data_IF_950531462316
#
_entry.id   IF_950531462316
#
_cell.length_a   1.000
_cell.length_b   1.000
_cell.length_c   1.000
_cell.angle_alpha   90.00
_cell.angle_beta   90.00
_cell.angle_gamma   90.00
#
_symmetry.space_group_name_H-M   'P 1'
#
loop_
_entity.id
_entity.type
_entity.pdbx_description
1 polymer ?
#
# COMPACT_ATOMS: atom_id res chain seq x y z
N UNK A 1 22.41 -11.14 18.17
CA UNK A 1 20.87 -11.40 18.20
C UNK A 1 20.04 -11.15 16.88
N UNK A 2 19.94 -12.59 16.32
CA UNK A 2 19.28 -12.03 14.85
C UNK A 2 17.84 -12.20 14.84
N UNK A 3 17.74 -10.90 15.07
CA UNK A 3 16.14 -11.04 15.58
C UNK A 3 14.96 -11.11 14.54
N UNK A 4 15.39 -11.49 13.57
CA UNK A 4 14.06 -11.92 12.38
C UNK A 4 14.00 -13.39 12.42
N UNK A 5 14.77 -14.41 13.34
CA UNK A 5 14.67 -15.88 13.75
C UNK A 5 13.63 -16.10 14.71
N UNK A 6 13.35 -15.08 15.45
CA UNK A 6 12.63 -15.26 16.12
C UNK A 6 10.86 -14.49 16.00
N UNK A 7 10.89 -13.91 14.83
CA UNK A 7 9.76 -13.31 14.18
C UNK A 7 8.81 -14.00 13.82
N UNK A 8 7.06 -14.32 13.56
CA UNK A 8 6.92 -14.69 12.65
C UNK A 8 6.57 -14.50 11.14
N UNK A 9 6.98 -15.48 10.73
CA UNK A 9 6.21 -15.66 8.61
C UNK A 9 5.19 -14.74 8.65
N UNK A 10 4.40 -14.92 9.02
CA UNK A 10 3.29 -14.18 8.60
C UNK A 10 2.01 -13.86 9.65
N UNK A 11 1.31 -12.35 10.14
CA UNK A 11 0.64 -12.04 10.76
C UNK A 11 -0.78 -11.22 9.84
N UNK A 12 -2.22 -11.83 10.24
CA UNK A 12 -3.08 -11.30 10.02
C UNK A 12 -3.96 -10.04 10.66
N UNK A 13 -4.13 -9.32 10.56
CA UNK A 13 -5.33 -8.38 11.57
C UNK A 13 -5.88 -7.86 10.42
N UNK A 14 -6.48 -6.93 11.06
CA UNK A 14 -7.72 -5.92 10.69
C UNK A 14 -7.54 -4.48 11.61
N UNK A 15 -7.55 -3.26 10.92
CA UNK A 15 -6.94 -1.97 10.76
C UNK A 15 -7.60 -0.86 10.03
N UNK A 16 -8.24 0.39 10.39
CA UNK A 16 -9.49 0.83 9.97
C UNK A 16 -10.50 0.41 9.37
N UNK A 17 -10.42 -0.66 9.43
CA UNK A 17 -11.96 -1.29 8.50
C UNK A 17 -11.35 -2.17 7.66
N UNK A 18 -9.99 -1.99 7.36
CA UNK A 18 -9.68 -3.27 6.01
C UNK A 18 -8.42 -4.21 6.51
N UNK A 19 -8.56 -5.54 6.08
CA UNK A 19 -7.93 -7.01 6.20
C UNK A 19 -6.39 -6.25 5.70
N UNK A 20 -5.38 -6.37 6.98
CA UNK A 20 -3.84 -6.10 6.84
C UNK A 20 -3.23 -7.63 7.09
N UNK A 21 -1.98 -7.82 6.19
CA UNK A 21 -1.21 -8.78 6.25
C UNK A 21 0.03 -8.48 6.56
N UNK A 22 0.55 -9.24 7.20
CA UNK A 22 1.99 -9.28 6.93
C UNK A 22 2.52 -10.69 7.08
N UNK A 23 3.99 -10.84 5.76
CA UNK A 23 4.62 -11.81 4.93
C UNK A 23 5.17 -11.46 5.00
N UNK A 24 6.88 -13.29 4.72
CA UNK A 24 8.07 -12.74 4.89
C UNK A 24 8.01 -13.58 3.59
N UNK A 25 8.93 -13.00 2.73
CA UNK A 25 9.31 -12.87 1.58
C UNK A 25 10.24 -14.76 1.51
N UNK A 26 9.45 -16.08 0.89
CA UNK A 26 10.28 -17.27 1.48
C UNK A 26 11.64 -17.05 0.96
N UNK A 27 12.20 -16.82 -0.28
CA UNK A 27 13.45 -16.93 -0.84
C UNK A 27 14.47 -16.01 -0.59
N UNK A 28 13.77 -14.50 -0.01
CA UNK A 28 14.65 -13.59 0.46
C UNK A 28 14.56 -13.21 1.82
N UNK A 29 13.75 -13.73 2.61
CA UNK A 29 13.93 -13.63 3.89
C UNK A 29 13.33 -11.92 4.51
N UNK A 30 12.88 -11.06 3.39
CA UNK A 30 12.67 -9.76 4.22
C UNK A 30 11.19 -9.60 4.25
N UNK A 31 10.37 -8.70 4.75
CA UNK A 31 9.09 -8.86 5.33
C UNK A 31 8.73 -7.51 4.13
N UNK A 32 7.13 -8.16 3.93
CA UNK A 32 6.56 -7.43 3.36
C UNK A 32 5.38 -6.96 3.66
N UNK A 33 4.15 -5.92 3.42
CA UNK A 33 3.11 -5.51 4.85
C UNK A 33 2.24 -5.28 3.25
N UNK A 34 1.13 -5.40 3.56
CA UNK A 34 0.08 -5.91 2.50
C UNK A 34 -1.89 -5.03 3.37
N UNK A 35 -2.52 -4.16 2.17
CA UNK A 35 -3.94 -3.61 2.72
C UNK A 35 -4.52 -4.73 1.85
N UNK A 36 -6.15 -4.92 2.12
CA UNK A 36 -7.01 -5.09 1.29
C UNK A 36 -8.41 -4.13 1.28
N UNK A 37 -8.38 -3.58 0.15
CA UNK A 37 -9.49 -2.98 0.08
C UNK A 37 -10.72 -3.80 -1.00
N UNK A 38 -11.84 -3.68 -0.50
CA UNK A 38 -13.21 -4.36 -1.09
C UNK A 38 -13.77 -4.04 -2.25
N UNK A 39 -14.45 -4.18 -3.10
CA UNK A 39 -15.01 -4.16 -4.05
C UNK A 39 -16.04 -2.95 -4.05
N UNK A 40 -15.80 -2.08 -4.60
CA UNK A 40 -16.62 -0.72 -4.56
C UNK A 40 -15.36 0.48 -4.04
N UNK A 41 -14.51 0.02 -3.38
CA UNK A 41 -13.50 0.74 -3.27
C UNK A 41 -12.48 1.45 -4.26
N UNK A 42 -12.20 2.92 -3.70
CA UNK A 42 -11.80 4.29 -4.86
C UNK A 42 -10.48 3.27 -5.39
N UNK A 43 -9.59 2.51 -4.98
CA UNK A 43 -8.27 1.80 -4.87
C UNK A 43 -8.56 0.52 -5.72
N UNK A 44 -10.10 -0.28 -5.77
CA UNK A 44 -10.16 -1.73 -6.57
C UNK A 44 -9.44 -2.05 -7.87
N UNK A 45 -8.72 -2.46 -8.13
CA UNK A 45 -8.84 -3.06 -9.49
C UNK A 45 -7.34 -1.86 -10.27
N UNK A 46 -6.97 -1.00 -9.18
CA UNK A 46 -6.11 0.09 -9.98
C UNK A 46 -4.63 -0.67 -9.49
N UNK A 47 -3.94 -0.18 -10.75
CA UNK A 47 -2.12 -0.46 -10.38
C UNK A 47 -1.61 0.48 -8.98
N UNK A 48 -0.54 -0.06 -8.44
CA UNK A 48 -0.16 0.83 -7.44
C UNK A 48 0.61 2.12 -8.19
N UNK A 49 1.00 1.83 -8.88
CA UNK A 49 1.32 2.98 -9.94
C UNK A 49 0.31 4.36 -10.12
N UNK A 50 -1.07 3.97 -9.93
CA UNK A 50 -2.42 4.66 -10.37
C UNK A 50 -3.40 4.53 -9.67
N UNK A 51 -3.12 5.09 -8.58
CA UNK A 51 -3.77 5.50 -7.27
C UNK A 51 -3.98 6.56 -7.70
N UNK A 52 -5.33 6.65 -7.09
CA UNK A 52 -6.46 8.39 -7.02
C UNK A 52 -6.41 9.09 -6.52
N UNK A 53 -5.39 10.17 -6.82
CA UNK A 53 -5.54 11.61 -6.52
C UNK A 53 -3.75 11.39 -5.59
N UNK A 54 -3.46 10.60 -6.17
CA UNK A 54 -1.62 10.26 -5.59
C UNK A 54 -1.00 11.78 -5.58
N UNK A 55 -1.34 12.45 -6.99
CA UNK A 55 -0.54 13.95 -7.02
C UNK A 55 -0.54 14.77 -6.02
N UNK A 56 -1.95 14.61 -5.31
CA UNK A 56 -2.56 15.59 -4.17
C UNK A 56 -2.05 14.83 -2.99
N UNK A 57 -2.55 13.79 -2.56
CA UNK A 57 -2.38 13.00 -1.44
C UNK A 57 -1.88 11.25 -1.53
N UNK A 58 0.00 11.85 -2.09
CA UNK A 58 0.67 10.36 -2.19
C UNK A 58 0.51 8.86 -0.82
N UNK A 59 0.41 7.84 -1.34
CA UNK A 59 0.28 7.02 -0.30
C UNK A 59 1.76 6.75 -0.30
N UNK A 60 2.51 7.50 0.88
CA UNK A 60 3.43 7.51 1.20
C UNK A 60 3.81 6.46 2.57
N UNK A 61 4.33 5.25 2.18
CA UNK A 61 4.34 3.98 2.88
C UNK A 61 6.47 3.94 2.59
N UNK A 62 6.86 2.65 3.31
CA UNK A 62 8.24 2.61 3.38
C UNK A 62 8.75 1.91 1.64
N UNK A 63 9.33 2.97 1.18
CA UNK A 63 9.43 2.73 -0.17
C UNK A 63 8.59 3.10 -0.89
N UNK A 64 7.03 3.36 -1.23
CA UNK A 64 5.87 3.06 -1.65
C UNK A 64 5.27 2.28 -1.85
N UNK A 65 4.33 2.07 -2.59
CA UNK A 65 3.92 0.74 -2.97
C UNK A 65 4.73 0.06 -4.14
N UNK A 66 4.83 -1.39 -3.91
CA UNK A 66 5.50 -2.02 -4.53
C UNK A 66 4.78 -2.90 -5.87
N UNK A 67 3.44 -3.44 -5.24
CA UNK A 67 2.71 -4.30 -5.35
C UNK A 67 1.42 -4.39 -5.08
N UNK A 68 0.54 -4.87 -6.26
CA UNK A 68 -0.90 -4.68 -5.98
C UNK A 68 -1.59 -6.06 -7.15
N UNK A 69 -2.45 -6.72 -6.51
CA UNK A 69 -3.41 -7.84 -7.14
C UNK A 69 -4.90 -8.44 -7.09
N UNK A 70 -5.41 -8.76 -7.30
CA UNK A 70 -6.59 -9.48 -6.97
C UNK A 70 -6.09 -10.42 -6.23
N UNK A 71 -6.75 -10.78 -5.18
CA UNK A 71 -6.79 -12.50 -4.10
C UNK A 71 -7.00 -13.37 -4.73
N UNK A 72 -5.94 -14.63 -4.37
CA UNK A 72 -6.56 -15.60 -5.42
C UNK A 72 -7.01 -16.73 -4.10
N UNK A 73 -7.16 -16.49 -3.24
CA UNK A 73 -8.04 -17.19 -1.94
C UNK A 73 -7.26 -18.03 -0.62
N UNK A 74 -5.96 -18.07 -1.79
CA UNK A 74 -5.09 -18.80 -0.65
C UNK A 74 -4.53 -17.42 0.25
N UNK A 75 -3.19 -17.43 0.45
CA UNK A 75 -2.55 -16.34 0.73
C UNK A 75 -3.15 -15.00 0.97
N UNK A 76 -4.13 -14.71 -0.01
CA UNK A 76 -4.89 -13.36 -0.30
C UNK A 76 -6.38 -13.56 -0.43
N UNK A 77 -7.06 -13.59 0.47
CA UNK A 77 -8.49 -14.09 0.55
C UNK A 77 -9.32 -12.87 -1.37
N UNK A 78 -10.09 -13.79 -1.77
CA UNK A 78 -10.74 -13.34 -2.93
C UNK A 78 -11.93 -12.62 -2.36
N UNK A 79 -12.07 -12.05 -3.36
CA UNK A 79 -13.05 -10.30 -3.40
C UNK A 79 -12.77 -9.38 -2.98
N UNK A 80 -11.35 -9.22 -2.61
CA UNK A 80 -10.48 -7.76 -2.28
C UNK A 80 -9.27 -7.39 -3.18
N UNK A 81 -9.09 -6.46 -3.47
CA UNK A 81 -7.87 -5.99 -4.24
C UNK A 81 -6.72 -5.60 -2.98
N UNK A 82 -5.40 -6.42 -3.12
CA UNK A 82 -4.84 -6.34 -1.75
C UNK A 82 -3.30 -5.08 -2.74
N UNK A 83 -2.97 -4.14 -2.10
CA UNK A 83 -2.30 -2.91 -2.27
C UNK A 83 -0.68 -3.59 -1.21
N UNK A 84 0.20 -3.29 -1.40
CA UNK A 84 1.65 -3.62 -0.67
C UNK A 84 2.92 -2.73 -0.82
N UNK A 85 3.74 -3.46 0.03
CA UNK A 85 5.13 -2.80 -0.16
C UNK A 85 5.96 -4.11 0.26
N UNK A 86 7.30 -4.16 -0.05
CA UNK A 86 8.59 -4.98 0.25
C UNK A 86 9.53 -4.20 1.31
N UNK A 87 10.05 -4.93 2.36
CA UNK A 87 11.33 -4.64 2.81
C UNK A 87 12.61 -5.29 2.39
N UNK A 88 12.76 -4.44 0.85
CA UNK A 88 14.27 -4.81 0.67
C UNK A 88 14.58 -3.97 -0.73
N UNK A 89 14.39 -2.90 -0.28
CA UNK A 89 14.46 -1.44 -0.68
C UNK A 89 16.27 -1.17 -0.31
N UNK A 90 16.96 0.18 -1.13
CA UNK A 90 18.13 0.65 -0.61
C UNK A 90 18.22 0.77 0.87
N UNK A 91 19.58 0.35 1.55
CA UNK A 91 19.44 0.70 2.76
C UNK A 91 18.91 -0.70 4.00
N UNK A 92 17.17 -1.29 3.06
CA UNK A 92 17.03 -2.22 4.09
C UNK A 92 18.00 -3.55 4.09
N UNK A 93 17.91 -4.14 5.49
CA UNK A 93 19.10 -5.53 5.57
C UNK A 93 17.57 -6.89 5.20
N UNK A 94 18.15 -7.48 4.16
CA UNK A 94 17.33 -8.53 3.80
C UNK A 94 18.14 -9.67 4.32
N UNK A 95 17.77 -10.35 5.44
CA UNK A 95 18.40 -11.05 5.75
C UNK A 95 18.99 -12.38 5.42
N UNK A 96 18.20 -12.95 4.85
CA UNK A 96 18.51 -14.56 3.79
C UNK A 96 19.12 -13.93 2.44
N UNK A 97 18.79 -12.99 2.36
CA UNK A 97 20.18 -12.62 0.78
C UNK A 97 21.28 -12.19 1.51
N UNK A 98 21.80 -11.98 2.61
CA UNK A 98 22.72 -11.46 2.98
C UNK A 98 23.53 -13.21 3.25
N UNK A 99 22.76 -14.74 3.49
CA UNK A 99 23.25 -15.56 3.95
C UNK A 99 23.26 -16.17 2.61
N UNK A 100 22.89 -15.92 1.39
CA UNK A 100 22.91 -16.86 0.05
C UNK A 100 24.31 -16.05 -0.81
N UNK A 101 24.36 -14.87 -0.21
CA UNK A 101 25.29 -14.19 -1.33
C UNK A 101 26.77 -14.67 -0.23
N UNK A 102 26.75 -14.88 1.14
CA UNK A 102 28.07 -14.77 2.06
C UNK A 102 28.39 -13.50 2.08
N UNK A 103 27.68 -12.36 2.10
CA UNK A 103 28.06 -10.86 2.49
C UNK A 103 27.96 -10.67 4.16
N UNK A 104 28.83 -9.76 4.69
CA UNK A 104 28.81 -9.01 6.10
C UNK A 104 27.31 -8.08 5.93
N UNK A 105 26.40 -7.65 7.01
CA UNK A 105 26.26 -6.78 6.97
C UNK A 105 26.82 -5.58 7.28
N UNK A 106 26.24 -4.16 6.37
CA UNK A 106 26.76 -2.98 6.27
C UNK A 106 26.41 -2.27 7.33
N UNK A 107 27.01 -1.78 8.47
CA UNK A 107 26.69 -0.37 9.06
C UNK A 107 25.22 0.18 9.07
N UNK A 108 24.70 0.72 7.91
CA UNK A 108 23.85 1.58 7.60
C UNK A 108 22.92 0.86 7.00
N UNK A 109 22.82 -0.53 7.46
CA UNK A 109 21.54 -1.18 6.49
C UNK A 109 20.59 -1.66 7.48
N UNK A 110 19.64 -1.48 7.57
CA UNK A 110 17.96 -1.80 8.86
C UNK A 110 17.62 -2.71 8.21
N UNK A 111 17.52 -3.41 9.47
CA UNK A 111 16.20 -4.39 9.20
C UNK A 111 15.05 -3.78 9.94
N UNK A 112 13.87 -4.33 9.11
CA UNK A 112 12.84 -3.34 8.83
C UNK A 112 11.77 -4.87 9.72
N UNK A 113 11.72 -4.80 11.10
CA UNK A 113 11.09 -5.74 12.05
C UNK A 113 9.69 -5.60 11.49
N UNK A 114 9.77 -7.12 12.27
CA UNK A 114 7.72 -6.94 12.12
C UNK A 114 6.94 -5.61 12.69
N UNK A 115 7.23 -5.15 13.54
CA UNK A 115 6.68 -3.74 14.24
C UNK A 115 6.72 -3.08 13.50
N UNK A 116 7.64 -2.29 12.95
CA UNK A 116 7.83 -1.31 11.99
C UNK A 116 6.84 -1.79 10.65
N UNK A 117 6.98 -3.19 10.23
CA UNK A 117 6.12 -3.49 9.26
C UNK A 117 4.58 -3.07 9.63
N UNK A 118 4.61 -3.61 10.97
CA UNK A 118 3.08 -3.66 11.00
C UNK A 118 2.82 -2.29 11.01
N UNK A 119 3.22 -0.82 11.71
CA UNK A 119 3.49 0.34 11.81
C UNK A 119 3.13 1.03 10.24
N UNK A 120 3.86 0.43 9.82
CA UNK A 120 4.08 1.09 8.16
C UNK A 120 1.96 0.16 7.24
N UNK A 121 1.60 -0.89 7.54
CA UNK A 121 0.14 -1.49 6.81
C UNK A 121 -0.47 -0.36 7.83
N UNK A 122 -0.36 -0.12 9.35
CA UNK A 122 -1.68 0.57 9.81
C UNK A 122 -1.81 2.12 8.84
N UNK A 123 -0.68 1.84 8.63
CA UNK A 123 -0.46 3.73 8.16
C UNK A 123 -0.57 3.87 6.78
N UNK A 124 -0.62 2.52 6.16
CA UNK A 124 -1.60 2.53 4.79
C UNK A 124 -2.84 2.15 4.50
N UNK A 125 -3.50 1.45 5.35
CA UNK A 125 -4.98 1.63 5.53
C UNK A 125 -5.45 2.46 6.03
N UNK A 126 -4.57 3.55 6.89
CA UNK A 126 -5.79 4.75 6.76
C UNK A 126 -5.58 5.50 5.81
N UNK A 127 -4.47 5.87 5.26
CA UNK A 127 -4.39 6.62 3.85
C UNK A 127 -5.42 5.95 2.79
N UNK A 128 -5.36 4.62 2.68
CA UNK A 128 -6.36 4.04 1.47
C UNK A 128 -7.58 4.30 2.05
N UNK A 129 -7.94 4.55 3.57
CA UNK A 129 -9.90 4.54 3.85
C UNK A 129 -9.90 6.50 3.71
N UNK A 130 -8.99 6.89 4.11
CA UNK A 130 -8.85 8.28 3.74
C UNK A 130 -8.99 9.15 2.43
N UNK A 131 -8.53 8.35 1.37
CA UNK A 131 -8.64 8.28 -0.13
C UNK A 131 -10.23 8.28 -0.53
N UNK A 132 -11.26 7.42 0.29
CA UNK A 132 -12.66 7.45 -0.18
C UNK A 132 -13.08 8.57 0.74
N UNK A 133 -12.66 8.97 1.70
CA UNK A 133 -13.28 10.62 2.28
C UNK A 133 -13.29 11.64 1.42
N UNK A 134 -11.88 11.68 1.01
CA UNK A 134 -11.56 12.55 -0.01
C UNK A 134 -12.32 12.89 -1.01
N UNK A 135 -12.39 11.39 -1.96
CA UNK A 135 -13.43 11.48 -3.01
C UNK A 135 -15.06 11.71 -2.65
N UNK A 136 -15.23 11.70 -1.66
CA UNK A 136 -16.78 11.80 -1.66
C UNK A 136 -17.04 13.15 -1.29
N UNK A 137 -15.93 14.38 -0.23
CA UNK A 137 -16.07 15.55 0.09
C UNK A 137 -15.89 16.61 -1.46
N UNK A 138 -14.95 15.86 -2.73
CA UNK A 138 -14.38 16.22 -3.65
C UNK A 138 -15.76 15.94 -4.49
N UNK A 139 -16.57 15.30 -4.61
CA UNK A 139 -17.51 14.71 -5.42
C UNK A 139 -18.98 15.57 -5.25
N UNK A 140 -19.47 15.47 -3.70
CA UNK A 140 -20.55 16.24 -2.81
C UNK A 140 -20.50 17.65 -1.99
N UNK A 141 -19.03 17.84 -1.70
CA UNK A 141 -19.33 18.72 -1.15
C UNK A 141 -18.80 19.99 -1.76
N UNK A 142 -17.42 19.46 -2.36
CA UNK A 142 -16.54 20.84 -2.98
C UNK A 142 -17.51 21.61 -4.02
N UNK A 143 -18.32 21.05 -5.05
CA UNK A 143 -18.76 21.49 -6.53
C UNK A 143 -20.48 22.37 -5.45
N UNK A 144 -20.59 22.39 -4.52
CA UNK A 144 -21.75 23.11 -3.45
C UNK A 144 -20.93 24.24 -3.42
N UNK A 145 -19.43 24.49 -2.78
CA UNK A 145 -19.01 25.65 -2.85
C UNK A 145 -17.79 26.14 -3.55
N UNK A 146 -17.78 25.63 -4.72
CA UNK A 146 -17.46 26.41 -5.70
C UNK A 146 -18.08 27.51 -6.05
N UNK A 147 -17.51 28.55 -6.22
CA UNK A 147 -18.43 29.81 -7.44
C UNK A 147 -18.57 29.25 -8.50
N UNK A 148 -20.04 29.12 -9.31
CA UNK A 148 -20.90 28.70 -10.44
C UNK A 148 -19.72 28.51 -11.71
N UNK A 149 -18.75 30.07 -11.68
CA UNK A 149 -18.12 29.66 -12.92
C UNK A 149 -16.57 28.54 -12.88
N UNK A 150 -15.95 28.77 -12.02
CA UNK A 150 -14.51 27.49 -11.53
C UNK A 150 -15.04 25.96 -11.73
N UNK A 151 -16.28 25.70 -11.48
CA UNK A 151 -16.44 24.28 -11.33
C UNK A 151 -16.17 23.64 -12.66
N UNK A 152 -16.76 24.98 -13.88
CA UNK A 152 -17.05 24.12 -15.53
C UNK A 152 -15.34 23.38 -15.84
N UNK A 153 -14.38 24.09 -14.96
CA UNK A 153 -12.76 23.84 -16.08
C UNK A 153 -12.43 22.70 -14.85
N UNK A 154 -12.98 21.80 -13.92
CA UNK A 154 -12.14 21.12 -13.51
C UNK A 154 -12.85 19.51 -13.69
N UNK A 155 -14.25 19.47 -14.73
CA UNK A 155 -15.02 18.17 -14.80
C UNK A 155 -14.82 18.17 -16.33
N UNK A 156 -14.01 18.97 -17.38
CA UNK A 156 -13.57 19.36 -18.34
C UNK A 156 -12.33 18.41 -18.78
N UNK A 157 -11.09 18.60 -17.45
CA UNK A 157 -10.22 17.88 -17.41
C UNK A 157 -10.43 16.34 -16.93
N UNK A 158 -11.34 15.91 -16.03
CA UNK A 158 -12.04 14.58 -15.75
C UNK A 158 -12.35 13.77 -17.30
N UNK A 159 -13.08 14.48 -17.81
CA UNK A 159 -13.84 13.80 -19.32
C UNK A 159 -12.39 13.32 -20.71
N UNK A 160 -11.75 13.40 -20.46
CA UNK A 160 -10.73 13.30 -21.36
C UNK A 160 -9.60 12.10 -20.98
N UNK A 161 -9.59 11.92 -19.57
CA UNK A 161 -8.91 10.66 -19.57
C UNK A 161 -9.73 9.21 -19.24
N UNK A 162 -10.99 9.30 -19.41
CA UNK A 162 -12.20 7.91 -19.74
C UNK A 162 -12.38 7.98 -20.80
N UNK A 163 -12.13 8.57 -21.88
CA UNK A 163 -12.89 8.17 -23.10
C UNK A 163 -12.03 7.25 -23.96
N UNK A 164 -10.77 6.78 -23.40
CA UNK A 164 -10.16 5.80 -24.13
C UNK A 164 -10.40 4.27 -23.41
N UNK A 165 -11.56 3.52 -24.12
CA UNK A 165 -11.27 2.35 -23.79
C UNK A 165 -12.70 1.63 -24.77
#
# INVERSE_FOLDING_TARGET
MTEWLDEPDKDEFEHAGLKCLILRHSELGHLCGYVAVPKGHLCYGKDYDHIPYDDLFPIQVHGGLTWCKEGDGDTWPKGYWWLGFDCAHAWDLVPQMLELIGRERREYETYRNFAYVRAQVKSLAEKVVTLEFIDWEFKWVWPLLLPLRTARGIWNKKGEKYAEN
#
